data_IF_459813522171
#
_entry.id   IF_459813522171
#
_cell.length_a   1.000
_cell.length_b   1.000
_cell.length_c   1.000
_cell.angle_alpha   90.00
_cell.angle_beta   90.00
_cell.angle_gamma   90.00
#
_symmetry.space_group_name_H-M   'P 1'
#
loop_
_entity.id
_entity.type
_entity.pdbx_description
1 polymer ?
#
# COMPACT_ATOMS: atom_id res chain seq x y z
N UNK A 1 23.68 -19.03 25.84
CA UNK A 1 22.98 -20.30 26.15
C UNK A 1 23.36 -21.22 25.15
N UNK A 2 23.79 -22.40 25.90
CA UNK A 2 23.97 -23.46 25.28
C UNK A 2 23.06 -24.27 24.97
N UNK A 3 22.70 -24.78 23.51
CA UNK A 3 21.41 -25.10 22.93
C UNK A 3 21.61 -26.74 23.38
N UNK A 4 22.57 -27.28 23.40
CA UNK A 4 22.93 -28.59 23.08
C UNK A 4 22.72 -29.45 24.58
N UNK A 5 22.61 -28.73 25.67
CA UNK A 5 22.11 -28.65 26.77
C UNK A 5 20.78 -28.91 27.24
N UNK A 6 20.35 -28.47 26.40
CA UNK A 6 18.81 -28.18 26.22
C UNK A 6 17.89 -29.61 26.70
N UNK A 7 16.90 -30.17 27.30
CA UNK A 7 16.05 -31.04 27.17
C UNK A 7 15.15 -30.95 26.38
N UNK A 8 14.52 -31.94 25.50
CA UNK A 8 13.34 -31.92 24.83
C UNK A 8 12.26 -30.51 24.83
N UNK A 9 11.61 -30.74 26.05
CA UNK A 9 10.66 -29.80 26.71
C UNK A 9 10.91 -28.39 27.05
N UNK A 10 12.67 -28.24 27.22
CA UNK A 10 13.36 -26.56 27.27
C UNK A 10 13.18 -26.13 26.20
N UNK A 11 13.33 -26.88 24.95
CA UNK A 11 13.87 -27.32 23.34
C UNK A 11 12.35 -26.63 22.71
N UNK A 12 11.12 -26.94 23.42
CA UNK A 12 9.99 -26.81 23.04
C UNK A 12 9.40 -25.72 23.61
N UNK A 13 9.72 -25.48 24.49
CA UNK A 13 9.65 -23.86 25.16
C UNK A 13 10.39 -23.27 24.67
N UNK A 14 11.02 -22.92 24.40
CA UNK A 14 12.29 -21.98 23.41
C UNK A 14 11.96 -21.76 22.32
N UNK A 15 11.62 -22.76 21.47
CA UNK A 15 11.30 -22.92 20.22
C UNK A 15 9.78 -22.01 20.09
N UNK A 16 8.62 -22.34 21.55
CA UNK A 16 7.39 -21.16 21.40
C UNK A 16 7.53 -19.98 21.52
N UNK A 17 8.52 -20.11 22.45
CA UNK A 17 9.25 -18.18 22.78
C UNK A 17 9.64 -17.44 21.49
N UNK A 18 10.65 -18.16 20.92
CA UNK A 18 11.27 -17.66 19.58
C UNK A 18 10.32 -17.23 18.41
N UNK A 19 9.47 -18.38 18.06
CA UNK A 19 8.52 -18.35 17.09
C UNK A 19 7.57 -17.05 17.79
N UNK A 20 6.94 -16.88 18.89
CA UNK A 20 5.78 -16.03 19.31
C UNK A 20 6.90 -14.65 18.96
N UNK A 21 8.38 -14.45 19.54
CA UNK A 21 8.99 -13.14 19.01
C UNK A 21 9.19 -12.66 17.44
N UNK A 22 9.40 -13.51 17.05
CA UNK A 22 9.78 -13.47 15.99
C UNK A 22 8.09 -13.04 14.95
N UNK A 23 7.10 -13.36 15.23
CA UNK A 23 5.64 -13.50 14.61
C UNK A 23 5.44 -12.11 15.55
N UNK A 24 5.76 -11.52 16.03
CA UNK A 24 5.65 -10.55 17.22
C UNK A 24 6.75 -9.06 16.27
N UNK A 25 7.59 -9.51 15.73
CA UNK A 25 8.64 -8.41 15.19
C UNK A 25 8.14 -8.24 14.35
N UNK A 26 7.97 -9.78 13.17
CA UNK A 26 7.16 -9.14 11.93
C UNK A 26 6.12 -8.67 11.39
N UNK A 27 4.89 -8.74 13.00
CA UNK A 27 3.35 -7.85 13.16
C UNK A 27 4.07 -6.31 13.23
N UNK A 28 5.44 -6.03 13.89
CA UNK A 28 5.61 -4.43 14.02
C UNK A 28 5.93 -3.95 12.48
N UNK A 29 6.53 -4.67 11.97
CA UNK A 29 7.49 -4.39 10.46
C UNK A 29 5.97 -4.43 9.87
N UNK A 30 4.96 -4.82 9.54
CA UNK A 30 3.91 -4.90 8.90
C UNK A 30 2.93 -3.76 9.22
N UNK A 31 3.10 -3.61 10.49
CA UNK A 31 2.14 -2.35 10.78
C UNK A 31 2.96 -0.88 10.74
N UNK A 32 4.25 -0.87 10.53
CA UNK A 32 5.48 0.33 9.65
C UNK A 32 4.67 0.55 8.21
N UNK A 33 5.01 -0.73 7.48
CA UNK A 33 4.46 -0.76 6.11
C UNK A 33 2.96 0.00 6.11
N UNK A 34 2.27 -0.67 6.72
CA UNK A 34 0.76 -0.11 6.90
C UNK A 34 0.78 1.60 6.77
N UNK A 35 1.27 1.95 7.75
CA UNK A 35 1.11 3.29 7.97
C UNK A 35 1.36 4.39 6.62
N UNK A 36 1.95 3.74 5.90
CA UNK A 36 2.75 4.54 4.40
C UNK A 36 1.29 4.67 3.80
N UNK A 37 0.23 3.82 4.06
CA UNK A 37 -1.08 3.76 3.02
C UNK A 37 -2.12 4.37 3.73
N UNK A 38 -2.88 4.64 2.83
CA UNK A 38 -4.19 5.69 3.35
C UNK A 38 -5.28 4.82 2.42
N UNK A 39 -6.75 4.54 2.33
CA UNK A 39 -7.39 4.34 1.76
C UNK A 39 -7.70 5.50 0.54
N UNK A 40 -7.85 5.32 -0.52
CA UNK A 40 -8.06 5.58 -1.76
C UNK A 40 -6.20 6.31 -2.38
N UNK A 41 -5.56 5.85 -1.76
CA UNK A 41 -4.03 5.81 -2.25
C UNK A 41 -4.06 5.09 -3.66
N UNK A 42 -3.54 5.18 -4.61
CA UNK A 42 -3.04 4.05 -5.65
C UNK A 42 -2.04 3.55 -5.87
N UNK A 43 -2.12 2.76 -6.02
CA UNK A 43 -0.82 1.44 -5.78
C UNK A 43 -0.42 0.65 -6.66
N UNK A 44 0.42 0.14 -6.97
CA UNK A 44 0.95 -0.56 -7.67
C UNK A 44 1.41 -1.72 -7.09
N UNK A 45 1.41 -2.94 -7.30
CA UNK A 45 1.62 -4.69 -7.09
C UNK A 45 1.20 -5.74 -7.78
N UNK A 46 1.93 -6.39 -7.79
CA UNK A 46 2.42 -7.92 -8.52
C UNK A 46 1.86 -9.17 -8.54
N UNK A 47 0.39 -9.32 -8.61
CA UNK A 47 0.41 -10.65 -8.45
C UNK A 47 0.78 -11.73 -9.56
N UNK A 48 1.32 -12.76 -8.86
CA UNK A 48 2.19 -13.68 -9.87
C UNK A 48 2.95 -12.99 -11.15
N UNK A 49 3.53 -11.88 -10.81
CA UNK A 49 4.94 -11.79 -11.44
C UNK A 49 3.87 -10.82 -12.59
N UNK A 50 2.52 -10.47 -12.54
CA UNK A 50 1.71 -9.28 -14.01
C UNK A 50 1.49 -8.29 -12.76
N UNK A 51 2.55 -6.93 -13.50
CA UNK A 51 2.31 -5.44 -12.87
C UNK A 51 0.74 -5.26 -13.04
N UNK A 52 0.03 -5.06 -11.63
CA UNK A 52 -1.11 -4.54 -11.39
C UNK A 52 -1.08 -3.11 -10.69
N UNK A 53 -2.48 -2.12 -11.28
CA UNK A 53 -2.64 -0.97 -10.57
C UNK A 53 -3.90 -0.54 -9.81
N UNK A 54 -4.32 -0.30 -8.60
CA UNK A 54 -5.25 -0.27 -8.41
C UNK A 54 -5.37 0.51 -6.80
N UNK A 55 -6.31 1.60 -6.35
CA UNK A 55 -6.91 1.96 -5.51
C UNK A 55 -6.89 1.13 -4.10
N UNK A 56 -6.03 1.81 -2.66
CA UNK A 56 -6.51 1.32 -1.14
C UNK A 56 -7.87 1.11 -0.76
N UNK A 57 -8.68 0.65 -0.85
CA UNK A 57 -10.07 0.74 -0.68
C UNK A 57 -10.67 0.58 1.03
N UNK A 58 -9.53 -0.84 1.38
CA UNK A 58 -9.61 -1.02 2.91
C UNK A 58 -7.96 -1.22 3.32
N UNK A 59 -7.46 -0.69 4.53
CA UNK A 59 -6.51 -0.78 4.98
C UNK A 59 -6.76 -1.69 6.58
N UNK A 60 -6.55 -3.16 6.51
CA UNK A 60 -6.61 -3.94 7.39
C UNK A 60 -5.04 -4.47 8.24
N UNK A 61 -5.23 -5.04 9.68
CA UNK A 61 -4.45 -5.08 10.37
C UNK A 61 -3.06 -5.75 9.95
N UNK A 62 -2.96 -6.06 8.57
CA UNK A 62 -1.98 -7.51 8.08
C UNK A 62 -1.56 -7.05 6.11
N UNK A 63 -2.63 -6.35 5.73
CA UNK A 63 -2.84 -6.45 4.10
C UNK A 63 -3.69 -5.15 4.16
N UNK A 64 -3.49 -4.78 2.66
CA UNK A 64 -4.31 -3.65 1.99
C UNK A 64 -5.49 -4.61 1.14
N UNK A 65 -6.64 -4.10 0.99
CA UNK A 65 -7.86 -4.23 0.19
C UNK A 65 -7.47 -3.04 -1.10
N UNK A 66 -7.43 -4.00 -2.31
CA UNK A 66 -6.75 -2.87 -3.44
C UNK A 66 -8.00 -3.44 -4.39
N UNK A 67 -8.21 -2.30 -5.18
CA UNK A 67 -9.59 -2.74 -6.08
C UNK A 67 -9.27 -1.92 -7.17
N UNK A 68 -9.05 -2.80 -8.55
CA UNK A 68 -8.37 -2.75 -9.48
C UNK A 68 -9.24 -1.89 -10.35
N UNK A 69 -8.74 -1.19 -11.61
CA UNK A 69 -9.90 -0.35 -12.69
C UNK A 69 -10.75 -1.32 -12.84
N UNK A 70 -10.31 -2.35 -13.52
CA UNK A 70 -11.42 -3.51 -13.55
C UNK A 70 -12.33 -3.95 -12.56
N UNK A 71 -12.33 -3.55 -11.70
CA UNK A 71 -13.74 -3.89 -10.38
C UNK A 71 -13.61 -4.95 -9.57
N UNK A 72 -12.18 -5.31 -9.69
CA UNK A 72 -11.52 -6.88 -8.96
C UNK A 72 -10.86 -5.95 -7.57
N UNK A 73 -11.12 -7.29 -6.47
CA UNK A 73 -10.57 -6.89 -5.40
C UNK A 73 -9.91 -7.91 -4.30
N UNK A 74 -8.40 -7.25 -4.83
CA UNK A 74 -7.36 -8.13 -4.32
C UNK A 74 -6.50 -7.53 -2.98
N UNK A 75 -6.28 -9.12 -2.35
CA UNK A 75 -5.45 -8.80 -0.71
C UNK A 75 -3.98 -8.83 -1.23
N UNK A 76 -3.78 -7.46 -0.73
CA UNK A 76 -1.98 -7.50 -0.92
C UNK A 76 -1.21 -7.23 0.27
N UNK A 77 -0.19 -7.59 0.51
CA UNK A 77 1.11 -7.58 1.50
C UNK A 77 1.27 -6.03 1.29
N UNK A 78 1.87 -5.11 2.52
CA UNK A 78 1.83 -3.87 2.36
C UNK A 78 3.62 -3.81 1.77
N UNK A 79 4.30 -4.63 2.07
CA UNK A 79 5.21 -5.04 1.27
C UNK A 79 5.72 -4.81 0.28
N UNK A 80 4.57 -5.30 -0.65
CA UNK A 80 4.63 -6.10 -2.07
C UNK A 80 3.81 -4.83 -2.67
N UNK A 81 3.27 -3.86 -2.13
CA UNK A 81 2.84 -2.90 -3.02
C UNK A 81 3.66 -1.55 -2.65
N UNK A 82 3.37 -0.32 -3.95
CA UNK A 82 4.14 0.70 -4.02
C UNK A 82 3.36 1.71 -3.88
N UNK A 83 3.53 2.66 -3.20
CA UNK A 83 2.76 4.38 -3.82
C UNK A 83 2.65 4.58 -4.83
N UNK A 84 2.07 4.65 -5.99
CA UNK A 84 2.50 5.30 -6.90
C UNK A 84 2.08 6.88 -6.93
N UNK A 85 2.79 7.55 -6.94
CA UNK A 85 2.82 9.18 -6.97
C UNK A 85 2.25 9.81 -8.11
N UNK A 86 1.20 10.25 -8.21
CA UNK A 86 0.32 11.25 -9.04
C UNK A 86 1.09 12.51 -8.83
N UNK A 87 2.59 12.69 -9.47
CA UNK A 87 2.72 14.25 -9.76
C UNK A 87 2.06 14.48 -11.35
N UNK A 88 0.47 14.08 -11.71
CA UNK A 88 -0.49 14.90 -12.25
C UNK A 88 -0.77 15.58 -11.19
N UNK A 89 -0.84 17.34 -11.66
CA UNK A 89 -1.50 18.20 -11.71
C UNK A 89 -3.07 17.71 -11.90
N UNK A 90 -4.12 18.42 -11.59
CA UNK A 90 -5.65 18.00 -11.17
C UNK A 90 -6.02 18.77 -12.94
N UNK A 91 -6.21 18.05 -13.77
CA UNK A 91 -7.13 18.68 -15.07
C UNK A 91 -8.65 19.00 -14.23
N UNK A 92 -8.42 19.70 -13.25
CA UNK A 92 -9.78 20.34 -13.06
C UNK A 92 -9.83 21.28 -14.36
N UNK A 93 -10.69 21.15 -15.71
CA UNK A 93 -11.41 22.21 -16.55
C UNK A 93 -12.99 22.27 -15.57
N UNK A 94 -12.76 23.35 -14.48
CA UNK A 94 -14.13 23.74 -14.03
C UNK A 94 -15.47 23.93 -14.87
N UNK A 95 -16.40 23.00 -14.65
CA UNK A 95 -17.68 23.31 -14.90
C UNK A 95 -17.84 24.02 -15.90
N UNK A 96 -18.60 23.01 -16.74
CA UNK A 96 -19.82 23.70 -17.81
C UNK A 96 -20.15 24.73 -17.25
N UNK A 97 -20.36 25.57 -17.84
CA UNK A 97 -21.26 26.90 -17.98
C UNK A 97 -20.90 28.23 -17.47
N UNK A 98 -19.60 28.41 -17.19
CA UNK A 98 -19.42 29.82 -17.79
C UNK A 98 -18.56 30.29 -18.39
N UNK A 99 -19.12 32.22 -18.81
CA UNK A 99 -18.73 32.72 -19.95
C UNK A 99 -17.29 33.31 -19.87
N UNK A 100 -16.20 32.60 -20.42
CA UNK A 100 -15.04 33.31 -20.49
C UNK A 100 -14.26 34.64 -21.58
N UNK A 101 -15.43 35.97 -21.18
CA UNK A 101 -14.87 36.71 -22.36
C UNK A 101 -13.88 36.51 -23.08
N UNK A 102 -12.96 36.89 -24.02
CA UNK A 102 -11.63 37.08 -24.86
C UNK A 102 -10.49 38.07 -24.18
N UNK A 103 -9.59 38.02 -23.78
CA UNK A 103 -8.68 39.29 -22.96
C UNK A 103 -8.46 40.26 -24.56
N UNK A 104 -8.42 41.31 -24.06
CA UNK A 104 -8.18 42.34 -25.05
C UNK A 104 -6.77 42.32 -25.66
N UNK A 105 -6.45 42.03 -26.66
CA UNK A 105 -5.65 43.12 -27.40
C UNK A 105 -4.05 42.39 -27.39
N UNK A 106 -3.87 41.59 -28.46
CA UNK A 106 -2.41 41.31 -29.22
C UNK A 106 -2.88 41.07 -30.86
N UNK A 107 -3.13 42.50 -31.36
CA UNK A 107 -2.71 42.03 -33.12
C UNK A 107 -1.16 43.25 -32.78
N UNK A 108 -0.44 42.19 -33.49
CA UNK A 108 0.30 41.90 -34.31
C UNK A 108 0.65 43.66 -35.47
N UNK A 109 0.50 44.23 -35.18
CA UNK A 109 1.62 45.40 -36.54
C UNK A 109 2.88 46.43 -35.66
#
# INVERSE_FOLDING_TARGET
>A
MDIEKLSLDELHDLNRRVVRRIRYLNSLKTGRELEKFEIGDRVCFHPDGKHMEGVVVRVNRKTLGVRTDSGHEWRVHPGAATKVSSSTTPPFPTRIGEIEMPPAGFSEN
#
